data_IF_459792088452
#
_entry.id   IF_459792088452
#
_cell.length_a   1.000
_cell.length_b   1.000
_cell.length_c   1.000
_cell.angle_alpha   90.00
_cell.angle_beta   90.00
_cell.angle_gamma   90.00
#
_symmetry.space_group_name_H-M   'P 1'
#
loop_
_entity.id
_entity.type
_entity.pdbx_description
1 polymer ?
#
# COMPACT_ATOMS: atom_id res chain seq x y z
N UNK A 1 24.50 3.65 -16.95
CA UNK A 1 25.29 4.65 -16.69
C UNK A 1 26.89 3.83 -16.85
N UNK A 2 27.97 4.68 -17.20
CA UNK A 2 29.20 4.33 -17.31
C UNK A 2 29.80 4.08 -15.98
N UNK A 3 31.14 3.26 -16.10
CA UNK A 3 31.65 2.90 -15.00
C UNK A 3 32.52 3.82 -14.09
N UNK A 4 32.75 4.83 -14.66
CA UNK A 4 33.14 6.10 -13.77
C UNK A 4 32.51 7.19 -13.02
N UNK A 5 30.82 6.97 -13.48
CA UNK A 5 30.20 7.49 -12.59
C UNK A 5 29.71 6.54 -11.84
N UNK A 6 29.52 5.24 -11.90
CA UNK A 6 29.01 4.67 -11.07
C UNK A 6 30.36 4.49 -9.72
N UNK A 7 31.57 4.45 -10.22
CA UNK A 7 32.71 4.84 -9.23
C UNK A 7 32.28 6.03 -8.40
N UNK A 8 32.05 7.01 -9.03
CA UNK A 8 32.20 8.52 -8.13
C UNK A 8 30.43 8.22 -7.61
N UNK A 9 29.10 7.81 -8.01
CA UNK A 9 27.98 7.59 -7.07
C UNK A 9 28.81 6.55 -5.89
N UNK A 10 28.86 5.02 -5.96
CA UNK A 10 29.65 4.47 -4.66
C UNK A 10 30.70 4.98 -4.10
N UNK A 11 31.80 6.43 -4.45
CA UNK A 11 32.64 7.20 -3.21
C UNK A 11 31.54 8.02 -2.34
N UNK A 12 30.42 8.85 -2.79
CA UNK A 12 29.44 9.76 -2.53
C UNK A 12 28.53 9.11 -1.53
N UNK A 13 28.00 8.00 -1.77
CA UNK A 13 27.48 6.65 -0.99
C UNK A 13 28.17 6.40 0.58
N UNK A 14 30.08 6.10 -0.18
CA UNK A 14 30.45 5.39 1.01
C UNK A 14 30.99 6.75 2.21
N UNK A 15 30.74 8.16 1.57
CA UNK A 15 31.01 9.15 2.47
C UNK A 15 29.75 9.07 3.39
N UNK A 16 29.26 9.11 2.38
CA UNK A 16 27.52 9.38 3.40
C UNK A 16 27.20 8.61 4.67
N UNK A 17 27.40 7.11 4.08
CA UNK A 17 27.27 6.09 4.84
C UNK A 17 28.93 6.30 6.34
N UNK A 18 29.91 6.40 5.69
CA UNK A 18 30.90 7.16 7.31
C UNK A 18 30.30 7.74 8.15
N UNK A 19 29.40 8.82 7.95
CA UNK A 19 28.60 9.79 8.81
C UNK A 19 27.16 9.66 8.82
N UNK A 20 26.46 8.56 8.24
CA UNK A 20 25.11 8.36 8.62
C UNK A 20 24.62 7.82 9.97
N UNK A 21 23.99 8.30 10.60
CA UNK A 21 23.22 7.84 12.26
C UNK A 21 21.93 7.30 11.56
N UNK A 22 22.21 5.46 10.96
CA UNK A 22 21.79 4.09 11.13
C UNK A 22 20.75 4.41 12.12
N UNK A 23 19.11 4.13 11.99
CA UNK A 23 18.89 3.30 12.84
C UNK A 23 18.46 1.58 13.11
N UNK A 24 19.26 1.33 14.25
CA UNK A 24 18.92 -0.31 14.27
C UNK A 24 17.51 -0.76 14.39
N UNK A 25 17.28 -2.40 13.46
CA UNK A 25 16.03 -2.81 13.47
C UNK A 25 15.80 -2.99 15.11
N UNK A 26 14.54 -4.10 15.46
CA UNK A 26 14.47 -4.04 16.76
C UNK A 26 15.29 -5.77 16.40
N UNK A 27 16.04 -6.41 17.49
CA UNK A 27 16.51 -7.59 17.45
C UNK A 27 17.70 -7.90 16.16
N UNK A 28 18.27 -6.96 16.23
CA UNK A 28 18.76 -6.70 14.80
C UNK A 28 19.89 -8.32 14.34
N UNK A 29 20.28 -8.85 15.39
CA UNK A 29 21.66 -10.17 15.41
C UNK A 29 20.04 -10.95 14.73
N UNK A 30 19.26 -10.80 14.91
CA UNK A 30 18.18 -11.79 14.03
C UNK A 30 17.59 -11.57 12.67
N UNK A 31 17.65 -10.63 12.13
CA UNK A 31 17.48 -10.00 10.76
C UNK A 31 18.09 -10.74 9.61
N UNK A 32 18.09 -10.93 8.64
CA UNK A 32 18.82 -10.70 7.63
C UNK A 32 19.23 -9.33 6.77
N UNK A 33 19.91 -8.90 6.49
CA UNK A 33 20.75 -7.49 5.34
C UNK A 33 20.09 -7.65 4.18
N UNK A 34 19.89 -6.74 3.46
CA UNK A 34 20.40 -6.87 2.36
C UNK A 34 21.11 -5.41 1.89
N UNK A 35 21.77 -5.43 0.52
CA UNK A 35 22.33 -4.05 0.15
C UNK A 35 22.67 -4.52 -1.83
N UNK A 36 21.57 -3.25 -1.73
CA UNK A 36 21.25 -3.32 -3.61
C UNK A 36 22.59 -2.09 -3.83
N UNK A 37 23.65 -2.74 -5.12
CA UNK A 37 24.35 -2.67 -5.19
C UNK A 37 24.57 -1.00 -6.56
N UNK A 38 24.85 -0.16 -6.67
CA UNK A 38 24.73 0.51 -8.01
C UNK A 38 25.30 0.04 -9.39
N UNK A 39 24.27 0.07 -10.14
CA UNK A 39 24.68 -0.55 -11.46
C UNK A 39 24.40 -2.38 -11.77
N UNK A 40 23.95 -2.65 -10.17
CA UNK A 40 23.92 -3.92 -10.54
C UNK A 40 22.10 -4.36 -10.14
N UNK A 41 21.57 -5.12 -10.91
CA UNK A 41 20.04 -5.40 -10.60
C UNK A 41 19.45 -6.47 -8.97
N UNK A 42 21.07 -7.00 -9.01
CA UNK A 42 20.73 -7.80 -7.84
C UNK A 42 20.82 -7.23 -6.56
N UNK A 43 20.45 -7.78 -5.59
CA UNK A 43 20.55 -7.37 -3.73
C UNK A 43 22.07 -8.53 -3.31
N UNK A 44 22.68 -8.13 -2.87
CA UNK A 44 23.96 -8.70 -1.93
C UNK A 44 22.72 -9.83 -0.67
N UNK A 45 22.25 -10.47 -0.52
CA UNK A 45 21.61 -10.98 0.30
C UNK A 45 22.18 -12.11 1.67
N UNK A 46 21.89 -12.40 2.60
CA UNK A 46 22.30 -13.63 3.59
C UNK A 46 22.91 -12.84 4.39
N UNK A 47 23.03 -11.86 4.96
CA UNK A 47 24.00 -11.17 5.83
C UNK A 47 23.81 -10.78 7.03
N UNK A 48 24.30 -10.94 8.10
CA UNK A 48 23.51 -10.70 9.48
C UNK A 48 24.30 -9.75 10.07
N UNK A 49 24.20 -9.32 11.19
CA UNK A 49 25.20 -7.95 11.85
C UNK A 49 24.78 -8.09 13.48
N UNK A 50 25.43 -7.65 14.02
CA UNK A 50 25.30 -7.97 15.85
C UNK A 50 24.78 -6.38 16.26
N UNK A 51 25.13 -5.53 15.55
CA UNK A 51 25.02 -4.48 15.81
C UNK A 51 24.77 -3.02 14.33
N UNK A 52 24.30 -1.76 14.55
CA UNK A 52 24.26 -1.45 13.93
C UNK A 52 25.36 -0.57 13.58
N UNK A 53 26.75 -0.31 13.63
CA UNK A 53 27.72 0.01 13.72
C UNK A 53 28.88 -1.07 12.64
N UNK A 54 28.26 -2.04 13.07
CA UNK A 54 28.85 -3.09 11.83
C UNK A 54 27.85 -2.84 10.46
N UNK A 55 26.63 -2.79 10.40
CA UNK A 55 25.98 -2.33 8.56
C UNK A 55 26.23 -0.81 8.35
N UNK A 56 26.87 -0.01 9.09
CA UNK A 56 27.20 1.44 8.82
C UNK A 56 28.86 0.75 8.51
N UNK A 57 29.25 0.56 9.04
CA UNK A 57 30.52 0.38 8.71
C UNK A 57 31.02 -0.60 7.17
N UNK A 58 30.27 -1.66 7.03
CA UNK A 58 29.83 -2.77 5.63
C UNK A 58 29.37 -1.29 4.67
N UNK A 59 28.18 -0.85 5.02
CA UNK A 59 27.75 0.55 4.08
C UNK A 59 28.75 1.29 3.62
N UNK A 60 29.57 1.96 4.31
CA UNK A 60 31.05 2.44 4.62
C UNK A 60 32.03 2.33 3.77
N UNK A 61 32.36 1.01 3.68
CA UNK A 61 32.87 0.33 2.38
C UNK A 61 32.71 -0.24 1.44
N UNK A 62 31.50 -0.79 0.89
CA UNK A 62 30.40 -0.88 0.09
C UNK A 62 30.13 0.34 -0.82
N UNK A 63 29.28 1.59 -0.05
CA UNK A 63 28.80 2.17 -1.21
C UNK A 63 27.46 2.23 -1.46
N UNK A 64 26.54 1.33 -1.00
CA UNK A 64 25.69 0.55 -1.27
C UNK A 64 24.19 1.39 -2.01
N UNK A 65 23.93 1.84 -2.88
CA UNK A 65 22.71 2.13 -3.50
C UNK A 65 21.18 2.33 -2.37
N UNK A 66 21.17 1.11 -2.13
CA UNK A 66 19.68 0.90 -0.53
C UNK A 66 20.36 -0.10 0.28
N UNK A 67 19.83 -0.11 1.50
CA UNK A 67 19.75 -0.76 2.63
C UNK A 67 18.71 -1.40 3.23
N UNK A 68 18.28 -2.36 2.81
CA UNK A 68 17.29 -3.23 3.25
C UNK A 68 17.10 -4.28 4.53
N UNK A 69 16.46 -4.60 5.45
CA UNK A 69 16.29 -5.94 6.43
C UNK A 69 14.73 -6.99 6.28
N UNK A 70 15.18 -8.02 6.85
CA UNK A 70 13.84 -8.54 6.45
C UNK A 70 12.77 -8.46 7.31
N UNK A 71 11.71 -8.45 6.98
CA UNK A 71 10.50 -8.37 8.32
C UNK A 71 10.33 -9.46 9.11
N UNK A 72 10.94 -10.89 8.49
CA UNK A 72 11.23 -11.91 9.42
C UNK A 72 12.23 -11.95 10.59
N UNK A 73 11.91 -12.38 11.68
CA UNK A 73 13.19 -12.64 12.30
C UNK A 73 13.66 -14.08 12.10
N UNK A 74 14.88 -14.73 12.19
CA UNK A 74 15.42 -16.12 12.21
C UNK A 74 16.65 -16.09 13.05
N UNK A 75 16.17 -17.65 13.12
CA UNK A 75 17.17 -18.32 14.53
C UNK A 75 19.26 -18.30 13.54
N UNK A 76 18.74 -18.29 12.40
CA UNK A 76 20.39 -18.13 11.46
C UNK A 76 20.19 -17.47 10.46
N UNK A 77 20.15 -15.68 10.80
CA UNK A 77 19.79 -15.01 9.23
C UNK A 77 20.67 -15.12 8.29
N UNK A 78 21.90 -15.82 8.01
CA UNK A 78 23.20 -15.90 6.89
C UNK A 78 22.97 -17.45 6.04
N UNK A 79 22.02 -17.81 7.03
CA UNK A 79 22.70 -19.38 6.47
C UNK A 79 21.49 -19.58 4.93
N UNK A 80 21.44 -20.76 4.49
CA UNK A 80 20.86 -20.80 2.94
C UNK A 80 21.11 -22.66 2.58
N UNK A 81 19.40 -23.22 2.32
CA UNK A 81 18.64 -22.32 1.77
C UNK A 81 17.38 -21.47 2.53
N UNK A 82 16.86 -21.13 2.19
CA UNK A 82 15.47 -20.14 3.33
C UNK A 82 15.16 -20.62 4.31
N UNK A 83 14.96 -22.00 4.30
CA UNK A 83 14.25 -22.78 5.46
C UNK A 83 15.46 -23.55 6.58
N UNK A 84 16.85 -22.97 6.18
CA UNK A 84 17.62 -23.06 6.98
C UNK A 84 17.70 -22.10 8.04
N UNK A 85 17.43 -20.91 7.61
CA UNK A 85 17.48 -19.87 8.51
C UNK A 85 16.11 -19.76 9.65
N UNK A 86 15.51 -20.83 9.62
CA UNK A 86 14.25 -20.88 10.64
C UNK A 86 13.74 -20.01 11.57
N UNK A 87 12.93 -19.20 10.42
CA UNK A 87 11.87 -18.21 10.42
C UNK A 87 10.97 -18.32 12.13
N UNK A 88 10.93 -17.67 12.84
CA UNK A 88 10.25 -17.63 14.31
C UNK A 88 9.13 -16.64 14.43
N UNK A 89 9.48 -15.38 13.90
CA UNK A 89 8.29 -14.87 13.83
C UNK A 89 8.73 -13.57 12.60
N UNK A 90 7.58 -12.42 12.68
CA UNK A 90 7.82 -11.59 11.32
C UNK A 90 7.07 -10.20 12.15
N UNK A 91 7.72 -9.20 11.60
CA UNK A 91 6.49 -7.72 11.31
C UNK A 91 5.88 -8.24 10.62
N UNK A 92 4.25 -7.17 10.96
CA UNK A 92 3.03 -6.92 10.13
C UNK A 92 3.53 -6.09 9.06
N UNK A 93 3.89 -5.64 8.15
CA UNK A 93 4.37 -4.68 7.34
C UNK A 93 3.58 -4.05 5.88
N UNK A 94 3.35 -3.03 5.74
CA UNK A 94 2.51 -2.54 5.04
C UNK A 94 3.80 -1.49 3.67
N UNK A 95 3.13 -1.76 2.33
CA UNK A 95 3.79 -0.61 1.81
C UNK A 95 2.89 -0.24 0.70
N UNK A 96 2.86 1.46 1.11
CA UNK A 96 2.07 2.35 0.30
C UNK A 96 2.85 3.19 -0.89
N UNK A 97 2.46 2.99 -2.15
CA UNK A 97 2.96 3.13 -3.17
C UNK A 97 2.29 4.21 -4.15
N UNK A 98 2.88 5.94 -4.00
CA UNK A 98 1.75 6.39 -4.31
C UNK A 98 1.58 6.61 -6.30
N UNK A 99 2.95 5.75 -6.88
CA UNK A 99 2.64 5.32 -8.21
C UNK A 99 1.25 4.41 -8.28
N UNK A 100 0.48 3.75 -7.29
CA UNK A 100 -0.62 2.92 -7.32
C UNK A 100 -2.02 3.63 -7.19
N UNK A 101 -1.96 4.83 -6.35
CA UNK A 101 -3.05 6.02 -5.63
C UNK A 101 -3.20 6.62 -6.96
N UNK A 102 -4.44 6.38 -7.57
CA UNK A 102 -5.10 7.39 -8.39
C UNK A 102 -5.17 8.90 -8.15
N UNK A 103 -4.17 9.73 -8.74
CA UNK A 103 -4.05 11.54 -8.70
C UNK A 103 -4.28 12.11 -9.82
N UNK A 104 -5.01 12.79 -9.57
CA UNK A 104 -5.10 14.40 -10.83
C UNK A 104 -3.82 15.14 -11.47
N UNK A 105 -2.83 14.83 -10.94
CA UNK A 105 -1.88 15.51 -10.96
C UNK A 105 -1.11 14.30 -11.89
N UNK A 106 -1.27 13.12 -12.20
CA UNK A 106 -0.37 12.24 -12.85
C UNK A 106 -0.45 12.67 -14.23
N UNK A 107 -1.10 12.90 -14.93
CA UNK A 107 -1.43 13.54 -16.33
C UNK A 107 -0.85 14.81 -16.49
N UNK A 108 -0.09 15.24 -15.24
CA UNK A 108 1.10 16.55 -15.67
C UNK A 108 2.17 16.15 -15.67
N UNK A 109 2.46 15.37 -14.62
CA UNK A 109 3.95 15.05 -15.01
C UNK A 109 4.35 13.58 -14.98
N UNK A 110 3.62 12.25 -15.49
CA UNK A 110 3.89 11.35 -16.43
C UNK A 110 3.87 11.91 -17.82
N UNK A 111 5.29 10.72 -18.15
CA UNK A 111 5.51 11.17 -19.87
C UNK A 111 5.06 9.23 -20.41
N UNK A 112 5.13 9.48 -21.54
CA UNK A 112 5.16 8.14 -22.35
C UNK A 112 6.20 8.26 -23.86
N UNK A 113 6.73 7.40 -23.89
CA UNK A 113 7.54 7.11 -24.74
C UNK A 113 7.43 5.71 -25.74
N UNK A 114 6.98 6.10 -26.88
CA UNK A 114 6.94 5.06 -28.10
C UNK A 114 8.53 4.49 -28.55
N UNK A 115 8.93 2.75 -28.61
CA UNK A 115 10.62 2.95 -28.67
C UNK A 115 10.36 2.18 -30.13
N UNK A 116 9.37 2.20 -30.61
CA UNK A 116 9.08 1.81 -32.06
C UNK A 116 9.32 3.24 -33.44
N UNK A 117 8.61 4.02 -32.72
CA UNK A 117 8.41 5.40 -33.56
C UNK A 117 8.55 6.76 -32.79
N UNK A 118 9.58 6.26 -31.64
CA UNK A 118 9.96 7.85 -31.05
C UNK A 118 8.96 8.58 -30.72
N UNK A 119 7.68 8.85 -31.12
CA UNK A 119 6.52 9.57 -30.36
C UNK A 119 6.33 9.23 -28.89
N UNK A 120 6.28 10.32 -28.29
CA UNK A 120 6.08 10.65 -27.12
C UNK A 120 4.85 12.00 -26.38
N UNK A 121 4.82 11.75 -25.46
CA UNK A 121 3.60 12.35 -24.92
C UNK A 121 2.90 12.29 -23.43
N UNK A 122 2.26 13.77 -22.68
CA UNK A 122 2.10 13.82 -21.71
C UNK A 122 1.11 12.95 -21.39
N UNK A 123 0.86 12.41 -19.60
CA UNK A 123 -0.12 11.77 -19.41
C UNK A 123 0.38 10.43 -19.33
N UNK A 124 -0.68 9.37 -18.80
CA UNK A 124 -1.14 8.04 -18.56
C UNK A 124 -1.39 7.54 -19.80
N UNK A 125 -0.86 6.26 -20.48
CA UNK A 125 -0.91 5.64 -21.85
C UNK A 125 -0.72 4.23 -22.07
N UNK A 126 -1.49 3.15 -22.28
CA UNK A 126 -0.96 1.90 -22.51
C UNK A 126 -0.39 1.67 -24.02
N UNK A 127 -1.01 1.93 -25.43
CA UNK A 127 -0.44 2.34 -26.47
C UNK A 127 -0.08 2.96 -27.29
N UNK A 128 0.57 3.17 -28.36
CA UNK A 128 1.06 4.60 -28.97
C UNK A 128 0.02 4.35 -30.05
N UNK A 129 -0.04 6.10 -30.58
CA UNK A 129 -1.45 6.88 -30.83
C UNK A 129 -1.05 6.52 -32.47
N UNK A 130 0.36 6.22 -32.83
CA UNK A 130 0.98 5.93 -34.20
C UNK A 130 0.92 4.60 -34.57
N UNK A 131 2.05 3.70 -34.09
CA UNK A 131 2.07 2.82 -34.31
C UNK A 131 1.64 1.31 -33.42
N UNK A 132 0.78 1.77 -32.82
CA UNK A 132 -0.38 1.29 -32.06
C UNK A 132 0.38 0.22 -30.70
N UNK A 133 1.94 -0.03 -30.89
CA UNK A 133 3.04 -0.68 -29.83
C UNK A 133 2.46 -0.21 -28.67
N UNK A 134 3.12 -1.18 -27.52
CA UNK A 134 3.22 -0.85 -26.11
C UNK A 134 4.39 0.44 -25.87
N UNK A 135 3.43 1.06 -25.03
CA UNK A 135 4.94 2.28 -24.63
C UNK A 135 5.43 2.28 -23.50
N UNK A 136 7.04 2.80 -23.08
CA UNK A 136 7.29 3.22 -21.85
C UNK A 136 6.52 4.13 -21.13
N UNK A 137 6.23 4.09 -19.75
CA UNK A 137 6.05 5.27 -19.04
C UNK A 137 7.30 5.76 -18.08
N UNK A 138 7.33 6.55 -18.16
CA UNK A 138 8.03 7.45 -17.54
C UNK A 138 7.45 7.96 -16.14
N UNK A 139 7.56 7.50 -14.52
CA UNK A 139 6.51 7.56 -14.07
C UNK A 139 7.18 9.18 -12.99
N UNK A 140 6.63 10.02 -12.64
CA UNK A 140 7.50 10.79 -11.82
C UNK A 140 6.31 11.04 -10.22
N UNK A 141 6.67 12.00 -9.12
CA UNK A 141 6.44 11.47 -8.13
C UNK A 141 6.24 12.80 -7.91
N UNK A 142 4.65 14.05 -7.61
CA UNK A 142 4.80 15.15 -7.16
C UNK A 142 4.40 15.49 -5.97
N UNK A 143 4.69 16.38 -5.03
CA UNK A 143 4.48 16.93 -3.68
C UNK A 143 2.55 16.03 -3.33
N UNK A 144 2.10 16.38 -4.15
CA UNK A 144 0.49 16.02 -4.48
C UNK A 144 0.41 14.40 -4.36
N UNK A 145 1.41 13.94 -4.97
CA UNK A 145 1.27 12.17 -4.94
C UNK A 145 1.40 11.89 -3.72
N UNK A 146 2.77 12.36 -3.15
CA UNK A 146 3.30 12.39 -1.66
C UNK A 146 2.00 12.56 -0.90
N UNK A 147 1.57 13.57 -0.73
CA UNK A 147 0.42 14.02 0.19
C UNK A 147 -0.65 13.14 0.40
N UNK A 148 -1.28 12.38 -1.19
CA UNK A 148 -1.93 11.66 -1.17
C UNK A 148 -1.87 10.15 -0.76
N UNK A 149 -0.40 9.76 -0.72
CA UNK A 149 0.25 8.65 0.12
C UNK A 149 0.43 8.70 1.47
N UNK A 150 0.08 10.00 2.15
CA UNK A 150 0.17 9.95 3.32
C UNK A 150 -1.32 10.31 3.90
N UNK A 151 -2.19 10.49 2.67
CA UNK A 151 -3.45 10.58 3.59
C UNK A 151 -3.68 8.80 3.38
N UNK A 152 -3.45 7.59 2.73
CA UNK A 152 -4.05 6.59 2.75
C UNK A 152 -2.73 6.05 4.06
N UNK A 153 -1.44 6.44 4.20
CA UNK A 153 -0.53 6.00 5.26
C UNK A 153 -1.82 6.46 7.00
N UNK A 154 -2.38 7.85 6.89
CA UNK A 154 -3.34 8.07 8.08
C UNK A 154 -4.64 7.12 8.19
N UNK A 155 -4.89 7.00 6.99
CA UNK A 155 -6.45 6.00 6.70
C UNK A 155 -5.70 4.32 7.30
N UNK A 156 -4.38 4.12 6.80
CA UNK A 156 -4.17 3.29 7.72
C UNK A 156 -3.94 2.79 9.20
N UNK A 157 -3.40 3.84 9.41
CA UNK A 157 -3.29 4.08 10.87
C UNK A 157 -4.70 4.26 11.61
N UNK A 158 -5.08 4.77 11.44
CA UNK A 158 -7.10 4.77 11.72
C UNK A 158 -7.38 3.47 11.82
N UNK A 159 -7.28 2.63 10.90
CA UNK A 159 -7.74 1.53 10.96
C UNK A 159 -6.65 0.44 11.97
N UNK A 160 -5.67 0.42 12.23
CA UNK A 160 -5.04 -0.31 12.84
C UNK A 160 -5.20 -0.20 14.35
N UNK A 161 -5.44 1.13 14.25
CA UNK A 161 -5.63 1.51 15.69
C UNK A 161 -7.00 1.56 16.38
N UNK A 162 -7.98 1.96 15.63
CA UNK A 162 -9.19 1.81 15.99
C UNK A 162 -10.26 0.96 14.90
N UNK A 163 -9.97 0.03 14.68
CA UNK A 163 -10.54 -1.16 14.24
C UNK A 163 -10.16 -2.66 14.58
N UNK A 164 -8.77 -2.38 14.37
CA UNK A 164 -7.85 -3.88 14.86
C UNK A 164 -7.01 -3.94 16.41
N UNK A 165 -6.73 -2.57 17.05
CA UNK A 165 -6.43 -2.38 18.45
C UNK A 165 -5.16 -2.61 18.56
N UNK A 166 -4.39 -2.36 17.26
CA UNK A 166 -3.06 -2.21 17.44
C UNK A 166 -2.35 -0.56 18.16
N UNK A 167 -1.42 -0.82 19.37
CA UNK A 167 -0.89 -0.31 19.82
C UNK A 167 0.32 0.68 19.04
N UNK A 168 0.11 2.01 19.10
CA UNK A 168 0.77 2.79 18.06
C UNK A 168 2.26 2.98 18.32
N UNK A 169 2.65 2.52 20.12
CA UNK A 169 3.74 2.54 20.41
C UNK A 169 4.82 1.77 19.90
N UNK A 170 4.14 0.60 18.44
CA UNK A 170 5.25 -0.36 17.62
C UNK A 170 5.18 0.13 16.62
N UNK A 171 4.36 1.07 16.31
CA UNK A 171 4.28 1.57 14.79
C UNK A 171 5.66 2.27 14.61
N UNK A 172 6.57 1.76 13.17
CA UNK A 172 7.62 2.53 12.23
C UNK A 172 7.12 2.90 10.88
N UNK A 173 6.55 4.62 10.70
CA UNK A 173 6.56 4.89 9.77
C UNK A 173 8.16 5.38 8.77
N UNK A 174 8.19 4.87 7.58
CA UNK A 174 9.18 5.21 7.05
C UNK A 174 8.90 5.54 5.31
N UNK A 175 9.74 6.61 4.78
CA UNK A 175 9.97 6.88 4.00
C UNK A 175 10.46 5.54 3.06
N UNK A 176 9.55 5.06 1.62
CA UNK A 176 10.55 4.44 1.10
C UNK A 176 11.63 4.56 0.24
N UNK A 177 11.90 5.53 -0.10
CA UNK A 177 13.12 5.90 -0.61
C UNK A 177 12.94 6.19 -2.14
N UNK A 178 11.31 6.47 -2.86
CA UNK A 178 11.60 6.67 -4.24
C UNK A 178 9.97 7.31 -3.97
N UNK A 179 8.92 6.43 -3.38
CA UNK A 179 7.70 7.29 -4.11
C UNK A 179 6.55 6.72 -2.82
N UNK A 180 6.95 6.37 -1.57
CA UNK A 180 5.83 5.41 -1.06
C UNK A 180 6.26 5.92 0.51
N UNK A 181 5.40 5.18 1.83
CA UNK A 181 5.72 4.90 2.83
C UNK A 181 5.57 3.41 2.85
N UNK A 182 6.22 2.54 3.93
CA UNK A 182 6.72 1.46 4.81
C UNK A 182 5.87 1.43 5.98
N UNK A 183 4.45 1.22 6.38
CA UNK A 183 4.51 0.95 8.16
C UNK A 183 4.73 -0.57 8.35
N UNK A 184 5.28 -0.24 9.10
CA UNK A 184 5.67 -1.59 10.11
C UNK A 184 5.34 -1.71 11.50
N UNK A 185 4.98 -3.06 11.84
CA UNK A 185 4.49 -3.23 12.97
C UNK A 185 5.02 -4.31 13.83
N UNK A 186 6.29 -3.83 15.48
CA UNK A 186 6.95 -4.83 15.80
C UNK A 186 5.95 -5.23 17.16
N UNK A 187 4.73 -6.04 17.34
CA UNK A 187 4.07 -6.14 18.21
C UNK A 187 4.11 -7.90 18.20
N UNK A 188 4.10 -8.44 19.65
CA UNK A 188 4.42 -9.76 19.96
C UNK A 188 3.26 -10.32 19.26
N UNK A 189 1.79 -9.71 19.74
CA UNK A 189 0.83 -10.02 19.25
C UNK A 189 0.29 -10.65 17.98
N UNK A 190 0.85 -9.97 16.91
CA UNK A 190 1.11 -10.10 15.49
C UNK A 190 2.02 -10.99 14.61
N UNK A 191 2.96 -11.10 15.77
CA UNK A 191 4.03 -11.70 15.47
C UNK A 191 4.51 -12.93 14.68
N UNK A 192 3.12 -13.77 15.43
CA UNK A 192 3.32 -14.94 14.94
C UNK A 192 1.90 -15.03 13.89
N UNK A 193 1.63 -14.22 12.92
CA UNK A 193 0.66 -14.32 11.55
C UNK A 193 1.34 -15.44 10.32
N UNK A 194 0.56 -16.30 9.77
CA UNK A 194 0.91 -16.80 9.08
C UNK A 194 0.73 -15.68 7.59
N UNK A 195 1.21 -16.61 6.52
CA UNK A 195 1.42 -15.80 5.20
C UNK A 195 -0.59 -15.81 5.22
N UNK A 196 -1.33 -16.69 5.72
CA UNK A 196 -2.75 -16.51 5.26
C UNK A 196 -3.52 -15.80 6.42
N UNK A 197 -3.21 -15.40 7.28
CA UNK A 197 -3.68 -14.90 8.34
C UNK A 197 -3.35 -13.23 8.02
N UNK A 198 -1.81 -12.94 7.59
CA UNK A 198 -2.08 -11.56 6.95
C UNK A 198 -2.65 -11.19 5.64
N UNK A 199 -2.83 -12.45 4.79
CA UNK A 199 -3.73 -12.51 3.87
C UNK A 199 -5.54 -11.47 4.32
N UNK A 200 -5.89 -11.69 5.52
CA UNK A 200 -7.15 -11.89 5.70
C UNK A 200 -7.37 -10.49 6.06
N UNK A 201 -5.80 -10.02 7.20
CA UNK A 201 -5.93 -8.32 7.63
C UNK A 201 -5.78 -7.59 6.54
N UNK A 202 -5.28 -7.65 5.23
CA UNK A 202 -4.89 -7.40 4.16
C UNK A 202 -6.51 -6.70 3.05
N UNK A 203 -7.22 -7.91 3.26
CA UNK A 203 -8.39 -8.50 2.18
C UNK A 203 -9.59 -7.54 3.15
N UNK A 204 -9.24 -7.48 4.66
CA UNK A 204 -10.26 -6.47 5.13
C UNK A 204 -9.82 -4.75 5.32
N UNK A 205 -8.55 -4.41 5.17
CA UNK A 205 -8.25 -3.08 4.87
C UNK A 205 -8.63 -3.14 3.51
N UNK A 206 -8.72 -3.87 2.40
CA UNK A 206 -8.78 -3.58 1.06
C UNK A 206 -10.35 -3.70 0.48
N UNK A 207 -10.94 -4.37 1.78
CA UNK A 207 -12.17 -4.22 1.41
C UNK A 207 -12.78 -5.30 0.01
N UNK A 208 -11.61 -6.16 -0.28
CA UNK A 208 -11.45 -7.22 -0.69
C UNK A 208 -12.54 -8.25 -1.02
N UNK A 209 -13.01 -8.88 -1.64
CA UNK A 209 -14.27 -9.84 -1.52
C UNK A 209 -15.32 -9.71 -1.01
N UNK A 210 -15.71 -8.58 -0.49
CA UNK A 210 -16.97 -8.60 0.07
C UNK A 210 -18.42 -9.08 -0.85
N UNK A 211 -19.11 -9.98 0.17
CA UNK A 211 -20.62 -10.30 -0.41
C UNK A 211 -21.12 -9.85 0.34
N UNK A 212 -21.80 -8.58 -0.28
CA UNK A 212 -23.06 -7.93 0.39
C UNK A 212 -23.91 -8.20 0.99
N UNK A 213 -24.23 -9.69 0.82
CA UNK A 213 -25.80 -10.27 1.44
C UNK A 213 -25.29 -10.85 2.65
N UNK A 214 -23.98 -11.11 3.02
CA UNK A 214 -23.22 -11.35 4.01
C UNK A 214 -23.12 -10.14 4.96
N UNK A 215 -23.28 -9.23 4.60
CA UNK A 215 -23.20 -7.86 5.44
C UNK A 215 -24.18 -7.00 5.72
N UNK A 216 -25.19 -7.28 5.80
CA UNK A 216 -26.30 -6.60 6.24
C UNK A 216 -27.07 -6.02 4.60
N UNK A 217 -26.71 -6.29 3.87
CA UNK A 217 -27.29 -5.59 2.20
C UNK A 217 -28.66 -6.50 2.00
N UNK A 218 -30.22 -6.03 1.64
CA UNK A 218 -31.17 -7.10 1.55
C UNK A 218 -31.86 -6.02 0.49
N UNK A 219 -32.16 -6.69 0.08
CA UNK A 219 -33.36 -6.34 -1.27
C UNK A 219 -34.59 -6.85 -1.44
N UNK A 220 -36.11 -6.48 -1.45
CA UNK A 220 -37.29 -6.22 -1.53
C UNK A 220 -38.18 -6.00 -2.49
N UNK A 221 -39.09 -6.68 -3.03
CA UNK A 221 -40.14 -6.24 -3.94
C UNK A 221 -40.57 -5.50 -4.04
N UNK A 222 -40.52 -4.12 -4.27
CA UNK A 222 -41.78 -2.83 -4.17
C UNK A 222 -42.37 -2.61 -5.67
N UNK A 223 -43.34 -2.79 -5.92
CA UNK A 223 -44.18 -2.61 -7.46
C UNK A 223 -43.56 -3.41 -8.17
N UNK A 224 -43.54 -4.60 -8.32
CA UNK A 224 -42.82 -5.32 -9.23
C UNK A 224 -41.14 -4.62 -9.67
N UNK A 225 -40.60 -4.24 -8.95
CA UNK A 225 -39.61 -3.54 -8.65
C UNK A 225 -38.55 -4.00 -7.76
N UNK A 226 -37.13 -4.47 -8.25
CA UNK A 226 -36.30 -4.94 -6.66
C UNK A 226 -35.43 -3.67 -6.35
N UNK A 227 -35.90 -3.48 -4.86
CA UNK A 227 -35.03 -2.23 -4.79
C UNK A 227 -34.15 -2.60 -3.10
N UNK A 228 -33.09 -1.52 -2.94
CA UNK A 228 -32.70 -1.56 -1.78
C UNK A 228 -33.20 -1.38 -0.56
N UNK A 229 -33.57 -2.47 -0.19
CA UNK A 229 -34.46 -2.46 1.80
C UNK A 229 -33.61 -1.83 2.80
N UNK A 230 -32.18 -2.43 2.70
CA UNK A 230 -31.26 -2.07 3.65
C UNK A 230 -29.94 -2.53 3.65
N UNK A 231 -29.30 -1.67 4.43
CA UNK A 231 -27.51 -1.71 3.96
C UNK A 231 -27.13 -1.70 5.77
N UNK A 232 -25.71 -2.34 5.90
CA UNK A 232 -24.99 -2.30 6.98
C UNK A 232 -24.91 -1.21 8.00
N UNK A 233 -25.02 -0.92 9.37
CA UNK A 233 -25.31 -0.12 10.20
C UNK A 233 -24.21 -0.31 11.60
N UNK A 234 -22.80 0.58 11.50
CA UNK A 234 -21.85 0.97 12.04
C UNK A 234 -21.54 -0.20 13.21
N UNK A 235 -22.81 -0.71 13.72
CA UNK A 235 -22.61 -1.63 15.34
C UNK A 235 -23.00 -2.94 14.96
N UNK A 236 -22.96 -3.24 13.58
CA UNK A 236 -23.35 -4.64 13.44
C UNK A 236 -21.76 -5.33 12.93
N UNK A 237 -21.11 -5.32 13.13
CA UNK A 237 -19.45 -5.55 13.00
C UNK A 237 -17.82 -4.60 12.89
N UNK A 238 -17.09 -5.05 12.76
CA UNK A 238 -16.16 -4.14 12.46
C UNK A 238 -15.79 -3.91 10.71
N UNK A 239 -16.11 -5.22 10.28
CA UNK A 239 -16.38 -5.01 8.50
C UNK A 239 -17.25 -4.06 7.74
N UNK A 240 -18.72 -4.07 8.42
CA UNK A 240 -19.95 -3.30 8.16
C UNK A 240 -19.68 -1.87 8.51
N UNK A 241 -18.86 -1.53 9.63
CA UNK A 241 -18.92 -0.09 10.47
C UNK A 241 -17.46 -0.01 9.05
N UNK A 242 -16.52 -0.40 8.71
CA UNK A 242 -15.54 -0.03 7.83
C UNK A 242 -16.63 0.49 6.11
N UNK A 243 -17.29 -0.49 6.01
CA UNK A 243 -18.21 -0.54 4.89
C UNK A 243 -19.01 0.99 5.16
N UNK A 244 -19.76 1.19 5.72
CA UNK A 244 -20.32 2.22 6.38
C UNK A 244 -19.41 3.38 6.17
N UNK A 245 -18.55 3.56 7.06
CA UNK A 245 -17.29 4.87 7.19
C UNK A 245 -16.67 5.10 5.35
N UNK A 246 -16.23 3.89 5.02
CA UNK A 246 -15.59 4.47 3.58
C UNK A 246 -16.61 4.65 2.50
N UNK A 247 -17.87 4.36 2.42
CA UNK A 247 -19.24 4.81 1.38
C UNK A 247 -19.55 5.66 2.21
N UNK A 248 -19.82 5.73 3.37
CA UNK A 248 -19.90 7.61 3.71
C UNK A 248 -18.85 8.59 3.52
N UNK A 249 -17.52 8.46 3.54
CA UNK A 249 -16.89 9.73 3.19
C UNK A 249 -16.64 9.37 1.73
N UNK A 250 -16.75 8.56 0.97
CA UNK A 250 -17.10 8.57 -0.99
C UNK A 250 -18.38 9.38 -1.12
N UNK A 251 -19.89 9.32 -0.17
CA UNK A 251 -20.96 9.92 -0.59
C UNK A 251 -20.89 11.59 0.00
N UNK A 252 -20.12 12.10 1.10
CA UNK A 252 -19.89 13.49 1.33
C UNK A 252 -19.31 13.82 0.35
N UNK A 253 -18.18 13.33 -0.57
CA UNK A 253 -17.13 14.37 -1.51
C UNK A 253 -18.48 14.14 -2.43
N UNK A 254 -19.29 13.27 -2.99
CA UNK A 254 -19.97 13.12 -4.32
C UNK A 254 -21.31 14.55 -4.16
N UNK A 255 -21.43 14.92 -2.60
CA UNK A 255 -22.59 16.02 -2.44
C UNK A 255 -22.12 17.00 -2.43
N UNK A 256 -20.24 16.94 -1.95
CA UNK A 256 -19.89 18.48 -1.97
C UNK A 256 -19.32 18.56 -3.43
N UNK A 257 -19.67 17.80 -4.12
CA UNK A 257 -19.04 17.78 -5.74
C UNK A 257 -17.70 17.89 -5.91
N UNK A 258 -16.89 17.43 -4.89
CA UNK A 258 -15.47 17.01 -4.97
C UNK A 258 -14.83 15.56 -6.15
N UNK A 259 -16.26 14.66 -5.75
CA UNK A 259 -16.32 13.43 -6.55
C UNK A 259 -17.47 13.75 -7.92
N UNK A 260 -17.53 13.07 -8.69
CA UNK A 260 -18.50 12.44 -9.59
C UNK A 260 -19.17 11.47 -9.43
N UNK A 261 -20.98 11.43 -9.34
CA UNK A 261 -21.65 10.48 -8.75
C UNK A 261 -21.31 9.14 -9.92
N UNK A 262 -21.13 8.39 -9.77
CA UNK A 262 -21.52 6.87 -10.79
C UNK A 262 -22.68 7.05 -11.27
N UNK A 263 -22.46 6.35 -12.65
CA UNK A 263 -23.71 6.27 -13.52
C UNK A 263 -24.80 5.03 -12.91
N UNK A 264 -24.26 4.25 -12.22
CA UNK A 264 -25.26 2.96 -11.54
C UNK A 264 -26.05 3.75 -10.62
N UNK A 265 -25.69 4.92 -9.90
CA UNK A 265 -26.14 5.33 -8.74
C UNK A 265 -27.63 6.03 -9.40
N UNK A 266 -29.08 6.22 -8.67
CA UNK A 266 -30.04 6.01 -9.22
C UNK A 266 -30.40 7.40 -7.57
N UNK A 267 -30.11 7.77 -7.22
CA UNK A 267 -30.87 8.88 -6.01
C UNK A 267 -32.05 9.16 -6.07
N UNK A 268 -32.91 8.79 -5.25
CA UNK A 268 -34.35 9.21 -4.60
C UNK A 268 -34.60 9.87 -3.54
N UNK A 269 -33.56 10.41 -3.35
CA UNK A 269 -33.44 11.54 -1.87
C UNK A 269 -31.67 11.85 -1.48
N UNK A 270 -31.90 12.10 -0.09
CA UNK A 270 -30.84 12.35 0.35
C UNK A 270 -29.57 11.09 0.36
N UNK A 271 -28.65 11.48 0.12
CA UNK A 271 -27.71 10.01 0.12
C UNK A 271 -27.31 9.96 1.47
N UNK A 272 -27.27 11.42 2.65
CA UNK A 272 -26.81 11.51 4.13
C UNK A 272 -28.40 11.35 4.70
N UNK A 273 -28.51 11.33 5.71
CA UNK A 273 -29.42 12.17 6.97
C UNK A 273 -28.68 12.12 8.27
N UNK A 274 -28.46 13.02 8.82
CA UNK A 274 -27.80 13.51 10.65
C UNK A 274 -25.96 12.76 10.10
N UNK A 275 -25.75 12.71 8.91
CA UNK A 275 -24.61 11.92 8.93
C UNK A 275 -24.37 10.67 9.05
N UNK A 276 -25.59 10.06 8.41
CA UNK A 276 -25.57 8.50 8.43
C UNK A 276 -26.30 8.51 6.73
N UNK A 277 -25.50 6.94 6.13
CA UNK A 277 -25.86 6.32 4.60
C UNK A 277 -27.63 6.26 4.76
N UNK A 278 -28.44 6.83 3.86
CA UNK A 278 -29.66 6.36 3.65
C UNK A 278 -29.47 5.56 2.35
N UNK A 279 -29.22 4.06 2.62
CA UNK A 279 -29.19 2.76 1.93
C UNK A 279 -30.53 2.78 0.74
N UNK A 280 -31.26 2.91 0.96
CA UNK A 280 -32.52 3.08 0.47
C UNK A 280 -32.70 3.94 -0.79
N UNK A 281 -32.41 4.98 -0.41
CA UNK A 281 -32.26 6.25 -1.54
C UNK A 281 -30.91 6.18 -2.45
N UNK A 282 -30.52 4.99 -2.38
CA UNK A 282 -29.01 4.87 -3.25
C UNK A 282 -29.47 4.84 -4.95
N UNK A 283 -30.67 3.64 -4.64
CA UNK A 283 -31.32 3.32 -5.99
C UNK A 283 -30.33 1.97 -6.70
N UNK A 284 -29.81 1.15 -5.86
CA UNK A 284 -28.96 0.26 -6.07
C UNK A 284 -30.39 -1.22 -6.48
N UNK A 285 -29.66 -1.77 -7.47
CA UNK A 285 -30.85 -3.29 -7.31
C UNK A 285 -30.43 -4.46 -7.83
N UNK A 286 -28.94 -4.26 -7.74
CA UNK A 286 -28.47 -5.58 -7.24
C UNK A 286 -26.96 -5.76 -6.30
N UNK A 287 -26.46 -7.07 -5.94
CA UNK A 287 -25.80 -6.99 -5.48
C UNK A 287 -24.10 -6.39 -6.19
N UNK A 288 -24.35 -6.40 -7.33
CA UNK A 288 -22.91 -6.19 -8.21
C UNK A 288 -22.75 -4.65 -8.34
N UNK A 289 -23.88 -3.49 -8.22
CA UNK A 289 -24.00 -2.18 -7.74
C UNK A 289 -23.53 -1.97 -6.65
N UNK A 290 -23.35 -2.93 -5.53
CA UNK A 290 -23.22 -2.72 -3.98
C UNK A 290 -21.63 -2.60 -4.22
N UNK A 291 -21.30 -3.92 -4.86
CA UNK A 291 -19.96 -4.18 -4.93
C UNK A 291 -19.27 -2.92 -5.49
N UNK A 292 -19.46 -2.85 -6.61
CA UNK A 292 -19.04 -1.45 -7.47
C UNK A 292 -19.17 -0.17 -6.76
N UNK A 293 -19.82 0.28 -5.92
CA UNK A 293 -20.12 1.16 -4.78
C UNK A 293 -19.02 1.19 -3.95
N UNK A 294 -18.55 -0.17 -3.26
CA UNK A 294 -17.74 -0.46 -2.09
C UNK A 294 -16.51 -0.18 -3.04
N UNK A 295 -16.26 -0.46 -4.32
CA UNK A 295 -14.96 -0.19 -4.56
C UNK A 295 -14.33 1.17 -5.09
N UNK A 296 -15.39 1.46 -5.56
CA UNK A 296 -15.34 3.05 -5.73
C UNK A 296 -15.33 3.92 -4.79
N UNK A 297 -15.62 3.51 -3.49
CA UNK A 297 -15.55 4.28 -2.40
C UNK A 297 -14.45 3.79 -1.11
N UNK A 298 -14.08 2.57 -1.99
CA UNK A 298 -12.63 2.38 -1.42
C UNK A 298 -11.29 3.06 -1.67
N UNK A 299 -11.45 3.28 -3.18
CA UNK A 299 -10.30 3.69 -4.29
C UNK A 299 -10.39 5.68 -3.53
N UNK A 300 -11.28 5.90 -3.10
CA UNK A 300 -11.46 7.48 -2.62
C UNK A 300 -11.01 7.37 -1.34
N UNK A 301 -11.81 6.06 -0.22
CA UNK A 301 -11.24 6.98 1.13
C UNK A 301 -10.84 6.10 1.86
N UNK A 302 -10.27 4.55 0.82
CA UNK A 302 -10.02 3.61 1.71
C UNK A 302 -8.27 3.66 1.86
N UNK A 303 -7.07 2.38 1.39
CA UNK A 303 -6.00 2.11 1.26
C UNK A 303 -5.63 1.63 0.47
N UNK A 304 -4.43 2.07 -0.02
CA UNK A 304 -3.84 1.55 -0.97
C UNK A 304 -2.45 1.10 -0.58
N UNK A 305 -2.63 -0.83 -0.83
CA UNK A 305 -1.65 -1.13 -0.57
C UNK A 305 -0.84 -2.48 -1.49
N UNK A 306 0.40 -2.90 -1.27
CA UNK A 306 0.67 -4.16 -2.07
C UNK A 306 0.52 -4.84 -1.34
N UNK A 307 -0.67 -5.80 -1.52
CA UNK A 307 -0.91 -6.93 -0.49
C UNK A 307 0.80 -8.21 -0.52
N UNK A 308 1.37 -8.09 -1.33
CA UNK A 308 2.80 -8.85 -1.82
C UNK A 308 3.67 -9.17 -0.59
N UNK A 309 3.90 -7.18 -0.16
CA UNK A 309 4.91 -7.11 0.63
C UNK A 309 4.40 -7.94 2.56
N UNK A 310 2.86 -7.25 2.38
CA UNK A 310 2.35 -7.73 4.09
C UNK A 310 2.48 -9.74 3.72
N UNK A 311 2.48 -10.38 2.67
CA UNK A 311 2.24 -11.30 2.63
C UNK A 311 3.65 -12.33 2.84
N UNK A 312 4.31 -11.82 2.36
CA UNK A 312 5.70 -12.50 1.73
C UNK A 312 6.73 -12.30 3.13
N UNK A 313 6.84 -13.54 3.58
CA UNK A 313 7.62 -14.47 4.98
C UNK A 313 9.39 -13.94 4.63
N UNK A 314 9.42 -13.70 3.41
CA UNK A 314 11.06 -13.31 3.15
C UNK A 314 10.97 -11.78 2.84
N UNK A 315 10.30 -11.02 2.66
CA UNK A 315 10.66 -9.76 2.44
C UNK A 315 11.22 -8.81 3.15
N UNK A 316 12.38 -8.40 2.25
CA UNK A 316 13.49 -7.18 2.86
C UNK A 316 13.14 -5.81 2.28
N UNK A 317 12.02 -5.12 3.29
CA UNK A 317 12.15 -3.66 3.30
C UNK A 317 13.08 -2.48 3.56
N UNK A 318 13.15 -1.69 2.71
CA UNK A 318 14.32 -0.55 2.73
C UNK A 318 14.50 0.10 4.40
N UNK A 319 15.57 0.17 5.20
CA UNK A 319 16.28 0.62 5.99
C UNK A 319 15.56 1.72 5.95
N UNK A 320 15.02 2.48 7.32
CA UNK A 320 14.91 3.93 7.26
C UNK A 320 15.73 5.06 7.11
#
# INVERSE_FOLDING_TARGET
MNQSSLAFVRAVFREYYAKARLQAPPAIETREFGFLQFGEKSIIRHLSFSNIEQVRKFAAENGPASISYSTAYYRYPDRQPMVAKEPYRFDLAFDIDADHIPTKCKRQHDFWFCQICDVRGPGVRKKCPVCHSEVVLAKFVCPECMNAAKEHVRNLIDILEGELGLRMQQVQISFSGRRGFHVRIFDEEVGGLTSEERREIVDYILLKEIEPRRHGFAFEQRGGKRVLASGPAVREGAISRRIVQVVKRYLEAVEKKALAMPSFLRPSGALLKEGEVVWENLGLRTYDEIRQLIECANEYAGVSLDPMVTCDDARLLRMP
#
